data_IF_588346293442
#
_entry.id   IF_588346293442
#
_cell.length_a   1.000
_cell.length_b   1.000
_cell.length_c   1.000
_cell.angle_alpha   90.00
_cell.angle_beta   90.00
_cell.angle_gamma   90.00
#
_symmetry.space_group_name_H-M   'P 1'
#
loop_
_entity.id
_entity.type
_entity.pdbx_description
1 polymer ?
#
# COMPACT_ATOMS: atom_id res chain seq x y z
N UNK A 1 6.61 -17.20 -2.90
CA UNK A 1 5.53 -17.46 -3.07
C UNK A 1 5.42 -16.00 -3.22
N UNK A 2 4.15 -15.81 -4.75
CA UNK A 2 3.79 -14.46 -4.89
C UNK A 2 2.16 -14.51 -3.93
N UNK A 3 2.21 -13.04 -3.41
CA UNK A 3 1.20 -13.00 -2.57
C UNK A 3 0.28 -12.37 -3.40
N UNK A 4 -1.02 -12.95 -3.92
CA UNK A 4 -1.86 -12.12 -4.56
C UNK A 4 -1.95 -10.98 -4.50
N UNK A 5 -1.96 -10.78 -5.22
CA UNK A 5 -2.15 -8.97 -6.04
C UNK A 5 -4.15 -8.93 -5.37
N UNK A 6 -4.71 -9.57 -6.18
CA UNK A 6 -6.22 -9.74 -5.94
C UNK A 6 -6.54 -9.82 -4.46
N UNK A 7 -5.92 -10.58 -3.51
CA UNK A 7 -6.36 -11.08 -2.37
C UNK A 7 -5.80 -9.56 -1.63
N UNK A 8 -4.25 -8.99 -1.85
CA UNK A 8 -4.35 -7.73 -0.91
C UNK A 8 -5.36 -6.93 -1.58
N UNK A 9 -5.73 -6.35 -2.46
CA UNK A 9 -6.84 -5.39 -3.10
C UNK A 9 -7.95 -5.53 -2.35
N UNK A 10 -8.59 -6.86 -2.14
CA UNK A 10 -9.91 -6.63 -1.29
C UNK A 10 -9.70 -6.90 -0.31
N UNK A 11 -8.62 -7.15 0.63
CA UNK A 11 -8.34 -6.93 2.31
C UNK A 11 -8.26 -5.42 2.59
N UNK A 12 -7.62 -5.08 1.62
CA UNK A 12 -7.41 -3.46 1.93
C UNK A 12 -8.66 -2.70 1.26
N UNK A 13 -9.33 -2.78 1.03
CA UNK A 13 -11.17 -2.70 0.66
C UNK A 13 -11.62 -2.90 2.01
N UNK A 14 -11.51 -3.92 2.35
CA UNK A 14 -12.44 -3.87 3.18
C UNK A 14 -11.93 -3.81 4.80
N UNK A 15 -10.64 -3.46 4.99
CA UNK A 15 -10.04 -2.77 5.72
C UNK A 15 -10.87 -0.94 6.19
N UNK A 16 -10.90 -0.33 4.63
CA UNK A 16 -11.31 0.84 4.68
C UNK A 16 -12.96 0.80 4.63
N UNK A 17 -13.22 -0.42 4.56
CA UNK A 17 -14.78 -0.22 5.05
C UNK A 17 -15.36 0.01 3.20
N UNK A 18 -14.84 0.24 2.45
CA UNK A 18 -15.62 0.53 0.79
C UNK A 18 -16.10 -0.80 0.48
N UNK A 19 -17.03 -0.58 -0.49
CA UNK A 19 -17.72 -1.46 -1.63
C UNK A 19 -17.06 -1.41 -2.55
N UNK A 20 -17.00 -2.34 -3.30
CA UNK A 20 -16.31 -2.42 -4.66
C UNK A 20 -16.91 -0.95 -5.83
N UNK A 21 -18.25 -0.38 -5.87
CA UNK A 21 -18.56 0.63 -6.72
C UNK A 21 -18.15 1.83 -6.13
N UNK A 22 -17.75 1.85 -4.57
CA UNK A 22 -17.10 3.16 -4.69
C UNK A 22 -15.54 2.80 -4.95
N UNK A 23 -14.79 2.16 -4.81
CA UNK A 23 -13.71 1.83 -5.10
C UNK A 23 -13.39 2.20 -6.80
N UNK A 24 -14.24 1.84 -7.19
CA UNK A 24 -14.69 1.67 -9.07
C UNK A 24 -14.84 3.28 -9.00
N UNK A 25 -16.00 4.08 -8.57
CA UNK A 25 -15.70 5.58 -8.38
C UNK A 25 -14.35 6.34 -8.29
N UNK A 26 -14.44 5.78 -7.06
CA UNK A 26 -12.80 6.96 -7.14
C UNK A 26 -11.49 6.71 -7.43
N UNK A 27 -11.31 5.25 -8.47
CA UNK A 27 -10.18 4.88 -9.03
C UNK A 27 -10.63 5.27 -10.31
N UNK A 28 -12.10 5.69 -11.10
CA UNK A 28 -12.15 5.76 -12.24
C UNK A 28 -12.49 4.17 -13.31
N UNK A 29 -12.94 3.67 -12.24
CA UNK A 29 -13.22 2.12 -13.54
C UNK A 29 -14.39 1.94 -13.01
N UNK A 30 -14.75 0.76 -13.73
CA UNK A 30 -16.09 -0.04 -13.61
C UNK A 30 -16.61 -1.04 -12.02
N UNK A 31 -17.01 -1.09 -11.63
CA UNK A 31 -17.76 -1.95 -10.60
C UNK A 31 -17.15 -3.21 -11.23
N UNK A 32 -17.53 -3.97 -12.21
CA UNK A 32 -16.97 -5.50 -12.63
C UNK A 32 -15.16 -5.12 -13.11
N UNK A 33 -14.78 -4.30 -13.29
CA UNK A 33 -13.63 -4.15 -13.38
C UNK A 33 -12.66 -4.66 -11.69
N UNK A 34 -13.32 -3.85 -10.62
CA UNK A 34 -12.31 -3.96 -9.75
C UNK A 34 -12.78 -5.37 -8.99
N UNK A 35 -14.21 -6.09 -9.01
CA UNK A 35 -14.60 -7.33 -9.09
C UNK A 35 -13.70 -8.52 -9.65
N UNK A 36 -13.35 -7.98 -11.34
CA UNK A 36 -12.21 -8.86 -11.35
C UNK A 36 -10.82 -8.80 -11.18
N UNK A 37 -10.10 -7.37 -10.79
CA UNK A 37 -8.83 -7.20 -9.86
C UNK A 37 -9.14 -8.55 -8.78
N UNK A 38 -9.93 -8.37 -8.15
CA UNK A 38 -10.05 -9.13 -6.63
C UNK A 38 -10.30 -10.63 -6.53
N UNK A 39 -10.85 -10.91 -8.33
CA UNK A 39 -10.71 -12.71 -8.36
C UNK A 39 -9.56 -12.82 -9.01
N UNK A 40 -9.00 -12.09 -9.45
CA UNK A 40 -7.50 -12.91 -10.55
C UNK A 40 -7.84 -12.96 -11.55
N UNK A 41 -9.66 -12.11 -12.35
CA UNK A 41 -9.69 -12.59 -13.72
C UNK A 41 -9.04 -11.82 -14.45
N UNK A 42 -8.57 -10.90 -13.81
CA UNK A 42 -7.96 -9.51 -14.67
C UNK A 42 -7.44 -8.46 -13.65
N UNK A 43 -5.88 -8.32 -14.28
CA UNK A 43 -5.10 -7.29 -13.86
C UNK A 43 -5.49 -5.56 -14.31
N UNK A 44 -5.31 -4.87 -12.91
CA UNK A 44 -5.08 -3.57 -13.04
C UNK A 44 -4.18 -3.05 -14.17
N UNK A 45 -4.10 -2.38 -15.30
CA UNK A 45 -3.23 -1.50 -15.97
C UNK A 45 -2.71 -0.18 -14.48
N UNK A 46 -1.34 -0.14 -15.36
CA UNK A 46 -0.07 0.42 -14.45
C UNK A 46 -1.17 2.11 -13.81
N UNK A 47 -2.11 2.81 -14.88
CA UNK A 47 -2.74 3.89 -14.63
C UNK A 47 -3.74 3.34 -12.83
N UNK A 48 -4.33 2.37 -13.33
CA UNK A 48 -5.10 1.96 -12.27
C UNK A 48 -4.63 1.45 -11.02
N UNK A 49 -3.30 0.75 -11.29
CA UNK A 49 -2.37 0.60 -10.69
C UNK A 49 -2.02 1.37 -8.82
N UNK A 50 -1.42 2.28 -9.75
CA UNK A 50 -0.71 3.49 -8.97
C UNK A 50 -2.45 4.62 -8.39
N UNK A 51 -3.68 3.85 -8.99
CA UNK A 51 -4.35 4.74 -8.47
C UNK A 51 -4.91 4.04 -6.87
N UNK A 52 -5.12 3.23 -7.11
CA UNK A 52 -5.62 1.96 -6.39
C UNK A 52 -4.52 2.22 -5.06
N UNK A 53 -2.99 2.18 -5.46
CA UNK A 53 -2.06 2.55 -4.14
C UNK A 53 -1.96 3.62 -3.78
N UNK A 54 -2.71 4.55 -4.36
CA UNK A 54 -2.73 6.01 -3.27
C UNK A 54 -4.22 6.36 -2.78
N UNK A 55 -4.92 5.45 -3.41
CA UNK A 55 -6.41 5.05 -2.63
C UNK A 55 -5.89 4.57 -1.18
N UNK A 56 -5.46 3.27 -1.39
CA UNK A 56 -5.40 2.95 0.19
C UNK A 56 -3.61 3.17 0.70
N UNK A 57 -2.86 3.82 -0.15
CA UNK A 57 -1.90 4.95 1.00
C UNK A 57 -0.81 3.58 0.87
N UNK A 58 -0.70 2.67 0.01
CA UNK A 58 0.31 1.78 -0.05
C UNK A 58 1.27 2.26 -0.99
N UNK A 59 2.46 1.24 -1.73
CA UNK A 59 3.19 1.53 -2.47
C UNK A 59 2.74 0.43 -3.35
N UNK A 60 2.70 0.41 -4.54
CA UNK A 60 2.76 -0.12 -5.49
C UNK A 60 3.31 -1.30 -5.39
N UNK A 61 5.15 -1.96 -5.04
CA UNK A 61 5.42 -2.57 -4.31
C UNK A 61 4.50 -3.61 -3.44
N UNK A 62 3.85 -2.43 -2.23
CA UNK A 62 3.54 -3.58 -1.20
C UNK A 62 2.21 -4.11 -1.69
N UNK A 63 1.51 -3.51 -3.22
CA UNK A 63 -0.06 -4.35 -4.05
C UNK A 63 0.84 -5.66 -5.07
N UNK A 64 1.82 -5.78 -5.22
CA UNK A 64 2.89 -6.75 -5.83
C UNK A 64 3.19 -7.65 -4.93
N UNK A 65 3.17 -7.54 -3.73
CA UNK A 65 3.68 -8.51 -2.67
C UNK A 65 5.29 -8.79 -3.11
N UNK A 66 6.18 -7.63 -3.32
CA UNK A 66 7.71 -7.73 -3.48
C UNK A 66 7.50 -7.01 -1.99
N UNK A 67 6.90 -6.54 -1.32
CA UNK A 67 7.73 -6.09 -0.55
C UNK A 67 6.91 -5.41 1.08
N UNK A 68 6.91 -6.12 1.90
CA UNK A 68 6.36 -5.47 3.10
C UNK A 68 6.42 -3.75 3.37
N UNK A 69 6.03 -3.12 2.40
CA UNK A 69 6.32 -1.29 2.85
C UNK A 69 4.65 -0.65 3.12
N UNK A 70 4.40 -0.27 4.39
CA UNK A 70 3.86 0.54 4.65
C UNK A 70 3.66 2.44 4.41
N UNK A 71 2.75 3.12 4.27
CA UNK A 71 2.80 4.61 3.85
C UNK A 71 2.44 5.19 5.34
N UNK A 72 3.29 6.20 5.73
CA UNK A 72 2.45 7.15 6.33
C UNK A 72 2.32 8.62 5.55
N UNK A 73 0.80 9.30 5.71
CA UNK A 73 0.19 10.69 5.15
C UNK A 73 1.17 11.62 6.38
N UNK A 74 2.64 12.17 5.73
CA UNK A 74 2.75 13.46 6.33
C UNK A 74 2.62 14.52 5.81
N UNK A 75 1.43 15.04 4.64
CA UNK A 75 1.36 16.01 4.25
C UNK A 75 0.42 17.50 5.07
N UNK A 76 -0.14 16.82 6.56
CA UNK A 76 -0.53 17.69 7.01
C UNK A 76 1.21 17.80 8.35
N UNK A 77 2.19 17.60 8.00
CA UNK A 77 3.21 18.06 9.05
C UNK A 77 4.16 19.15 8.39
N UNK A 78 4.96 19.81 9.20
CA UNK A 78 5.81 20.59 8.85
C UNK A 78 6.75 20.11 8.13
N UNK A 79 7.95 20.67 7.29
CA UNK A 79 8.90 20.23 6.91
C UNK A 79 10.17 19.81 8.31
N UNK A 80 9.99 20.33 9.16
CA UNK A 80 11.15 20.13 9.83
C UNK A 80 10.33 19.04 11.00
N UNK A 81 8.62 18.83 11.13
CA UNK A 81 7.62 17.77 11.53
C UNK A 81 8.59 16.23 10.99
N UNK A 82 8.28 16.83 9.75
CA UNK A 82 8.53 15.66 8.94
C UNK A 82 9.89 15.05 8.87
N UNK A 83 11.07 15.84 8.65
CA UNK A 83 12.31 15.77 8.88
C UNK A 83 12.56 14.96 10.28
N UNK A 84 11.81 14.86 11.43
CA UNK A 84 11.93 14.86 12.75
C UNK A 84 12.21 13.18 12.04
N UNK A 85 10.52 13.30 11.53
CA UNK A 85 10.34 11.64 11.62
C UNK A 85 10.82 10.93 11.26
N UNK A 86 11.40 11.18 9.63
CA UNK A 86 12.12 10.65 9.29
C UNK A 86 13.56 10.04 9.62
N UNK A 87 13.99 10.96 10.57
CA UNK A 87 15.23 10.75 10.98
C UNK A 87 15.40 9.67 12.67
N UNK A 88 13.94 9.74 12.76
CA UNK A 88 13.55 8.75 14.28
C UNK A 88 13.66 7.79 13.49
N UNK A 89 12.70 7.17 12.19
CA UNK A 89 12.29 6.20 11.51
C UNK A 89 14.08 5.57 11.40
N UNK A 90 15.32 6.44 10.39
CA UNK A 90 15.95 5.72 10.38
C UNK A 90 17.26 5.03 11.95
N UNK A 91 17.01 6.26 12.58
CA UNK A 91 17.87 5.85 14.12
C UNK A 91 16.72 3.90 14.29
N UNK A 92 15.58 4.29 13.88
CA UNK A 92 15.10 3.26 14.70
C UNK A 92 15.73 1.82 14.14
N UNK A 93 15.42 1.85 12.90
CA UNK A 93 16.20 0.82 11.68
C UNK A 93 17.17 0.82 11.90
N UNK A 94 18.42 1.56 11.97
CA UNK A 94 19.70 1.04 12.12
C UNK A 94 19.82 0.49 13.44
N UNK A 95 19.34 1.10 14.66
CA UNK A 95 19.28 -0.21 16.13
C UNK A 95 18.54 -1.14 15.81
N UNK A 96 17.02 -1.62 15.16
CA UNK A 96 17.20 -2.92 14.75
C UNK A 96 17.69 -3.86 14.11
N UNK A 97 18.57 -3.19 12.92
CA UNK A 97 19.49 -3.88 12.32
C UNK A 97 21.05 -4.04 12.85
N UNK A 98 21.43 -3.35 13.67
CA UNK A 98 22.11 -3.56 14.47
C UNK A 98 21.90 -4.75 15.44
N UNK A 99 20.76 -5.05 16.84
CA UNK A 99 20.24 -5.99 16.68
C UNK A 99 20.22 -7.20 16.58
N UNK A 100 20.06 -7.54 15.14
CA UNK A 100 19.65 -8.29 14.08
C UNK A 100 20.96 -9.40 14.15
N UNK A 101 22.33 -8.12 13.65
CA UNK A 101 23.49 -8.39 13.48
C UNK A 101 24.19 -9.27 14.60
N UNK A 102 23.89 -8.53 15.74
CA UNK A 102 24.10 -9.45 17.32
C UNK A 102 23.69 -10.58 17.39
N UNK A 103 22.80 -11.02 17.09
CA UNK A 103 21.88 -12.21 17.23
C UNK A 103 22.41 -13.33 16.50
N UNK A 104 23.30 -13.36 14.97
CA UNK A 104 24.38 -14.17 14.04
C UNK A 104 25.35 -14.31 14.72
#
# INVERSE_FOLDING_TARGET
>A
MIIDLSVRLRQLRLDKRLRQDQVARLVGVSKGAISAYETDIRQPSYDVLIRLANLYRVSTEYLLGRKDVRMLDISGLTTAEAAAISNLVASMTAKNQKLEDMQT
#
